data_IF_393888816676
#
_entry.id   IF_393888816676
#
_cell.length_a   1.000
_cell.length_b   1.000
_cell.length_c   1.000
_cell.angle_alpha   90.00
_cell.angle_beta   90.00
_cell.angle_gamma   90.00
#
_symmetry.space_group_name_H-M   'P 1'
#
loop_
_entity.id
_entity.type
_entity.pdbx_description
1 polymer ?
#
# COMPACT_ATOMS: atom_id res chain seq x y z
N UNK A 1 -21.22 9.35 20.10
CA UNK A 1 -22.02 9.58 19.88
C UNK A 1 -22.77 11.07 18.62
N UNK A 2 -22.96 10.24 17.70
CA UNK A 2 -22.91 11.14 16.43
C UNK A 2 -24.28 10.34 15.39
N UNK A 3 -25.67 10.67 15.65
CA UNK A 3 -26.86 10.35 15.26
C UNK A 3 -26.84 11.36 13.95
N UNK A 4 -26.65 10.36 12.99
CA UNK A 4 -27.74 10.73 11.67
C UNK A 4 -27.95 9.55 10.59
N UNK A 5 -29.08 9.62 10.27
CA UNK A 5 -29.67 9.47 8.38
C UNK A 5 -28.93 8.17 7.70
N UNK A 6 -29.80 6.90 8.71
CA UNK A 6 -30.20 5.99 7.19
C UNK A 6 -31.24 6.85 6.33
N UNK A 7 -31.05 6.34 4.49
CA UNK A 7 -31.53 6.87 3.64
C UNK A 7 -32.85 6.04 3.83
N UNK A 8 -33.83 6.54 4.24
CA UNK A 8 -35.23 6.19 3.71
C UNK A 8 -35.76 6.71 2.49
N UNK A 9 -35.52 5.45 1.50
CA UNK A 9 -35.62 5.05 0.35
C UNK A 9 -37.33 4.62 -0.08
N UNK A 10 -38.51 5.57 0.44
CA UNK A 10 -39.18 5.27 0.34
C UNK A 10 -39.83 6.24 -0.88
N UNK A 11 -39.80 5.81 -1.97
CA UNK A 11 -40.15 6.45 -3.34
C UNK A 11 -40.60 5.09 -4.19
N UNK A 12 -42.17 5.78 -3.75
CA UNK A 12 -43.35 5.03 -4.64
C UNK A 12 -43.12 5.44 -6.15
N UNK A 13 -42.68 4.63 -7.01
CA UNK A 13 -43.02 4.61 -8.36
C UNK A 13 -44.50 3.41 -8.43
N UNK A 14 -45.54 3.26 -8.40
CA UNK A 14 -46.75 2.46 -8.89
C UNK A 14 -46.27 2.44 -10.92
N UNK A 15 -45.42 1.31 -11.15
CA UNK A 15 -45.82 1.42 -12.51
C UNK A 15 -46.08 -0.08 -12.51
N UNK A 16 -47.50 0.18 -13.20
CA UNK A 16 -48.52 -0.51 -12.97
C UNK A 16 -48.09 -2.29 -13.51
N UNK A 17 -47.97 -2.98 -12.55
CA UNK A 17 -47.57 -4.35 -12.57
C UNK A 17 -48.37 -4.80 -14.01
N UNK A 18 -48.25 -4.69 -14.66
CA UNK A 18 -48.82 -6.20 -15.54
C UNK A 18 -48.77 -7.84 -14.63
N UNK A 19 -49.62 -7.98 -14.29
CA UNK A 19 -50.18 -8.75 -13.95
C UNK A 19 -49.25 -10.09 -14.47
N UNK A 20 -48.24 -10.59 -13.58
CA UNK A 20 -47.75 -12.05 -14.63
C UNK A 20 -48.62 -12.97 -14.42
N UNK A 21 -49.20 -13.91 -15.22
CA UNK A 21 -49.84 -14.84 -15.46
C UNK A 21 -49.35 -15.94 -14.55
N UNK A 22 -49.75 -16.16 -13.66
CA UNK A 22 -49.58 -17.09 -12.42
C UNK A 22 -49.56 -18.25 -12.72
N UNK A 23 -49.10 -19.46 -12.14
CA UNK A 23 -49.01 -20.69 -12.48
C UNK A 23 -50.65 -21.33 -12.12
N UNK A 24 -51.39 -20.54 -11.01
CA UNK A 24 -52.63 -21.13 -11.23
C UNK A 24 -53.42 -20.33 -12.21
N UNK A 25 -53.10 -19.55 -12.80
CA UNK A 25 -54.31 -18.62 -14.04
C UNK A 25 -53.67 -19.61 -15.14
N UNK A 26 -53.42 -20.42 -15.22
CA UNK A 26 -52.64 -21.54 -16.46
C UNK A 26 -53.17 -22.69 -15.89
N UNK A 27 -53.59 -23.31 -14.50
CA UNK A 27 -53.72 -24.26 -14.42
C UNK A 27 -55.55 -23.95 -14.55
N UNK A 28 -56.01 -23.12 -14.31
CA UNK A 28 -57.35 -22.53 -14.17
C UNK A 28 -58.16 -22.72 -15.92
N UNK A 29 -56.93 -21.90 -16.80
CA UNK A 29 -57.16 -21.38 -18.09
C UNK A 29 -57.49 -23.42 -18.64
N UNK A 30 -56.11 -24.11 -18.08
CA UNK A 30 -56.23 -25.36 -18.73
C UNK A 30 -57.54 -26.58 -18.23
N UNK A 31 -57.90 -26.22 -17.36
CA UNK A 31 -58.78 -26.74 -16.38
C UNK A 31 -60.65 -26.41 -17.29
N UNK A 32 -60.43 -25.29 -17.44
CA UNK A 32 -61.20 -24.24 -18.42
C UNK A 32 -61.95 -25.06 -19.79
N UNK A 33 -60.54 -25.35 -20.35
CA UNK A 33 -60.61 -25.95 -21.91
C UNK A 33 -60.36 -27.12 -21.59
N UNK A 34 -60.07 -27.93 -20.83
CA UNK A 34 -60.65 -29.29 -20.79
C UNK A 34 -62.00 -29.49 -20.41
N UNK A 35 -62.92 -28.82 -19.94
CA UNK A 35 -64.27 -28.56 -19.70
C UNK A 35 -65.80 -28.43 -21.03
N UNK A 36 -64.92 -27.78 -22.16
CA UNK A 36 -64.70 -27.45 -23.31
C UNK A 36 -64.40 -28.16 -23.94
N UNK A 37 -63.39 -28.63 -23.98
CA UNK A 37 -63.28 -30.38 -24.82
C UNK A 37 -63.86 -31.38 -25.11
N UNK A 38 -64.76 -31.83 -23.76
CA UNK A 38 -65.92 -32.47 -23.28
C UNK A 38 -67.17 -32.21 -23.85
N UNK A 39 -67.39 -30.44 -23.76
CA UNK A 39 -68.92 -30.69 -24.12
C UNK A 39 -69.00 -30.24 -25.67
N UNK A 40 -68.16 -29.59 -26.50
CA UNK A 40 -68.43 -29.54 -27.90
C UNK A 40 -67.53 -30.05 -28.69
N UNK A 41 -67.20 -31.66 -29.29
CA UNK A 41 -66.02 -31.64 -29.53
C UNK A 41 -65.88 -31.69 -31.46
N UNK A 42 -66.61 -30.76 -32.34
CA UNK A 42 -66.79 -30.85 -33.57
C UNK A 42 -67.34 -29.20 -33.89
N UNK A 43 -67.36 -28.39 -32.91
CA UNK A 43 -67.71 -27.09 -33.16
C UNK A 43 -67.36 -26.28 -33.98
N UNK A 44 -67.28 -24.72 -34.61
CA UNK A 44 -67.20 -24.09 -35.25
C UNK A 44 -65.71 -23.10 -34.41
N UNK A 45 -65.83 -23.46 -33.34
CA UNK A 45 -64.56 -22.69 -32.09
C UNK A 45 -63.28 -23.72 -32.25
N UNK A 46 -63.30 -24.84 -32.73
CA UNK A 46 -61.87 -25.95 -32.81
C UNK A 46 -60.57 -25.27 -33.23
N UNK A 47 -60.84 -24.18 -34.12
CA UNK A 47 -59.52 -22.96 -34.85
C UNK A 47 -59.03 -22.18 -33.38
N UNK A 48 -60.49 -21.56 -32.95
CA UNK A 48 -60.07 -20.66 -31.66
C UNK A 48 -59.20 -21.33 -30.58
N UNK A 49 -60.00 -22.55 -30.71
CA UNK A 49 -59.32 -23.90 -29.24
C UNK A 49 -58.09 -24.00 -29.54
N UNK A 50 -57.46 -24.07 -30.82
CA UNK A 50 -56.10 -24.53 -31.10
C UNK A 50 -55.01 -23.33 -31.03
N UNK A 51 -55.67 -22.53 -31.68
CA UNK A 51 -54.96 -20.90 -31.35
C UNK A 51 -54.61 -20.41 -30.28
N UNK A 52 -55.64 -20.73 -28.98
CA UNK A 52 -55.60 -20.56 -27.33
C UNK A 52 -54.54 -21.29 -26.54
N UNK A 53 -54.30 -23.10 -27.29
CA UNK A 53 -53.72 -23.48 -26.87
C UNK A 53 -52.31 -23.69 -27.12
N UNK A 54 -52.54 -23.19 -28.41
CA UNK A 54 -51.06 -22.72 -28.91
C UNK A 54 -50.27 -21.49 -28.22
N UNK A 55 -51.08 -20.30 -28.10
CA UNK A 55 -50.85 -18.99 -27.19
C UNK A 55 -50.64 -19.35 -25.70
N UNK A 56 -51.37 -20.55 -25.03
CA UNK A 56 -50.74 -20.98 -23.36
C UNK A 56 -49.82 -21.64 -23.61
N UNK A 57 -49.34 -22.52 -24.83
CA UNK A 57 -47.97 -23.22 -24.68
C UNK A 57 -47.06 -22.64 -25.17
N UNK A 58 -47.06 -21.35 -26.15
CA UNK A 58 -46.12 -20.07 -25.83
C UNK A 58 -46.23 -19.43 -25.10
N UNK A 59 -47.05 -19.09 -24.12
CA UNK A 59 -46.59 -18.10 -22.79
C UNK A 59 -46.05 -18.79 -21.70
N UNK A 60 -46.05 -20.03 -21.71
CA UNK A 60 -45.41 -21.18 -20.62
C UNK A 60 -44.51 -21.43 -20.82
N UNK A 61 -43.78 -21.13 -22.02
CA UNK A 61 -42.55 -21.82 -22.73
C UNK A 61 -41.62 -20.11 -22.58
N UNK A 62 -42.02 -19.40 -22.56
CA UNK A 62 -41.80 -18.21 -22.25
C UNK A 62 -41.49 -17.78 -21.03
N UNK A 63 -42.85 -17.91 -19.73
CA UNK A 63 -42.59 -18.13 -18.39
C UNK A 63 -41.12 -18.78 -18.02
N UNK A 64 -41.23 -20.37 -18.29
CA UNK A 64 -40.38 -21.24 -17.85
C UNK A 64 -38.63 -20.34 -18.47
N UNK A 65 -38.37 -19.93 -19.91
CA UNK A 65 -37.25 -19.41 -20.30
C UNK A 65 -37.10 -17.94 -18.96
N UNK A 66 -37.97 -16.87 -19.08
CA UNK A 66 -38.10 -15.69 -17.93
C UNK A 66 -37.79 -16.45 -16.46
N UNK A 67 -37.91 -17.62 -15.92
CA UNK A 67 -37.89 -17.92 -14.75
C UNK A 67 -36.39 -18.44 -14.84
N UNK A 68 -35.99 -19.24 -15.76
CA UNK A 68 -34.84 -19.72 -15.78
C UNK A 68 -33.59 -18.20 -15.81
N UNK A 69 -33.85 -17.57 -16.74
CA UNK A 69 -32.90 -16.03 -16.55
C UNK A 69 -33.04 -15.40 -15.56
N UNK A 70 -33.65 -15.15 -15.09
CA UNK A 70 -33.94 -14.65 -13.57
C UNK A 70 -33.26 -15.43 -11.89
N UNK A 71 -33.64 -16.80 -12.22
CA UNK A 71 -32.72 -17.64 -11.49
C UNK A 71 -30.99 -17.74 -11.82
N UNK A 72 -30.67 -17.46 -12.96
CA UNK A 72 -29.64 -17.45 -13.09
C UNK A 72 -28.76 -15.68 -13.04
N UNK A 73 -29.81 -14.79 -13.24
CA UNK A 73 -29.17 -13.25 -12.17
C UNK A 73 -29.07 -13.61 -10.86
N UNK A 74 -30.16 -14.33 -10.23
CA UNK A 74 -30.07 -14.84 -9.03
C UNK A 74 -29.26 -14.69 -8.71
N UNK A 75 -27.93 -15.94 -8.83
CA UNK A 75 -27.17 -16.56 -8.16
C UNK A 75 -25.51 -16.00 -8.83
N UNK A 76 -25.79 -15.41 -9.93
CA UNK A 76 -25.30 -13.84 -10.23
C UNK A 76 -24.83 -13.09 -9.45
N UNK A 77 -26.02 -12.49 -8.92
CA UNK A 77 -25.83 -11.92 -7.77
C UNK A 77 -25.81 -11.94 -6.26
N UNK A 78 -25.98 -13.44 -5.95
CA UNK A 78 -25.51 -13.64 -4.58
C UNK A 78 -23.82 -14.27 -4.58
N UNK A 79 -23.52 -14.50 -6.20
CA UNK A 79 -21.75 -14.48 -6.50
C UNK A 79 -21.01 -13.24 -6.08
N UNK A 80 -21.76 -12.63 -6.63
CA UNK A 80 -21.05 -10.79 -6.69
C UNK A 80 -21.37 -10.19 -4.85
N UNK A 81 -22.51 -10.61 -4.26
CA UNK A 81 -22.52 -10.16 -2.67
C UNK A 81 -21.22 -11.52 -2.02
N UNK A 82 -21.18 -12.21 -2.07
CA UNK A 82 -20.56 -13.39 -1.40
C UNK A 82 -18.96 -12.37 -1.72
N UNK A 83 -18.12 -12.65 -3.24
CA UNK A 83 -17.30 -12.09 -3.58
C UNK A 83 -17.16 -10.21 -2.76
N UNK A 84 -18.02 -9.65 -2.85
CA UNK A 84 -17.95 -8.18 -2.23
C UNK A 84 -18.07 -7.85 -0.56
N UNK A 85 -18.50 -9.36 -0.04
CA UNK A 85 -18.01 -9.25 1.46
C UNK A 85 -17.08 -9.63 1.79
N UNK A 86 -16.45 -10.61 0.88
CA UNK A 86 -15.17 -11.11 0.96
C UNK A 86 -13.77 -9.67 0.98
N UNK A 87 -14.35 -8.91 0.47
CA UNK A 87 -13.78 -7.97 -0.05
C UNK A 87 -13.64 -6.54 1.08
N UNK A 88 -14.80 -6.79 1.47
CA UNK A 88 -14.92 -5.55 2.34
C UNK A 88 -14.15 -6.43 4.19
N UNK A 89 -14.03 -7.56 3.95
CA UNK A 89 -13.71 -7.83 5.57
C UNK A 89 -12.26 -8.20 5.16
N UNK A 90 -11.18 -7.74 4.09
CA UNK A 90 -10.43 -8.31 3.69
C UNK A 90 -9.57 -6.29 3.38
N UNK A 91 -10.38 -5.38 3.46
CA UNK A 91 -10.23 -3.97 3.62
C UNK A 91 -10.67 -3.83 5.03
N UNK A 92 -11.16 -4.53 5.82
CA UNK A 92 -10.60 -3.89 7.18
C UNK A 92 -10.22 -4.50 7.70
N UNK A 93 -9.64 -5.15 7.51
CA UNK A 93 -8.54 -6.39 8.17
C UNK A 93 -7.02 -5.49 7.63
N UNK A 94 -7.14 -4.61 6.27
CA UNK A 94 -6.01 -3.64 5.61
C UNK A 94 -5.98 -2.50 6.65
N UNK A 95 -7.41 -2.35 6.91
CA UNK A 95 -7.44 -0.87 7.55
C UNK A 95 -6.83 -0.75 8.89
N UNK A 96 -6.73 -2.39 9.84
CA UNK A 96 -6.70 -2.18 11.31
C UNK A 96 -5.25 -2.47 10.77
N UNK A 97 -4.59 -3.42 10.25
CA UNK A 97 -3.06 -3.25 10.29
C UNK A 97 -2.23 -1.75 9.78
N UNK A 98 -2.87 -1.13 8.84
CA UNK A 98 -2.62 0.51 8.76
C UNK A 98 -2.59 1.21 10.15
N UNK A 99 -3.54 1.33 10.59
CA UNK A 99 -3.76 1.75 11.94
C UNK A 99 -3.07 1.56 12.81
N UNK A 100 -2.53 0.01 13.09
CA UNK A 100 -1.56 -0.27 13.92
C UNK A 100 -0.37 -0.37 13.63
N UNK A 101 0.27 0.07 12.06
CA UNK A 101 1.01 0.37 11.55
C UNK A 101 1.57 2.27 12.24
N UNK A 102 0.83 3.20 11.92
CA UNK A 102 0.71 4.55 12.47
C UNK A 102 0.78 4.62 13.53
N UNK A 103 0.00 4.06 14.73
CA UNK A 103 0.07 4.03 16.13
C UNK A 103 1.41 3.53 16.55
N UNK A 104 1.98 2.36 16.05
CA UNK A 104 3.82 1.93 16.32
C UNK A 104 4.70 2.79 15.80
N UNK A 105 4.66 3.83 14.22
CA UNK A 105 4.76 5.09 14.03
C UNK A 105 5.57 5.94 15.20
N UNK A 106 4.02 6.68 15.50
CA UNK A 106 3.95 7.71 15.97
C UNK A 106 4.49 7.18 17.61
N UNK A 107 4.21 6.22 18.52
CA UNK A 107 5.20 5.36 19.70
C UNK A 107 6.93 5.16 19.11
N UNK A 108 7.34 5.22 18.46
CA UNK A 108 8.50 5.24 17.89
C UNK A 108 9.23 6.66 18.32
N UNK A 109 8.58 7.40 17.25
CA UNK A 109 8.97 8.97 17.09
C UNK A 109 8.84 9.72 18.42
N UNK A 110 7.71 9.25 19.32
CA UNK A 110 7.65 9.62 20.53
C UNK A 110 9.15 9.18 21.35
N UNK A 111 9.44 7.99 21.71
CA UNK A 111 10.39 7.67 22.13
C UNK A 111 12.01 8.12 21.28
N UNK A 112 12.08 8.05 20.47
CA UNK A 112 13.39 8.73 19.95
C UNK A 112 13.29 10.42 20.49
N UNK A 113 12.59 11.44 20.20
CA UNK A 113 12.45 12.82 20.97
C UNK A 113 12.47 12.61 22.40
N UNK A 114 12.24 11.50 23.09
CA UNK A 114 12.13 11.71 24.54
C UNK A 114 13.66 11.14 24.75
N UNK A 115 14.48 10.32 23.80
CA UNK A 115 15.69 10.32 24.27
C UNK A 115 16.67 11.62 23.64
N UNK A 116 16.58 11.99 22.45
CA UNK A 116 16.87 13.48 22.08
C UNK A 116 16.78 14.66 23.28
N UNK A 117 15.86 14.21 23.31
CA UNK A 117 15.55 15.86 25.09
C UNK A 117 16.51 15.92 25.98
N UNK A 118 16.63 14.15 26.50
CA UNK A 118 17.16 13.90 27.49
C UNK A 118 18.52 13.77 27.43
N UNK A 119 19.35 13.64 26.53
CA UNK A 119 20.45 13.43 25.84
C UNK A 119 20.81 15.11 25.89
N UNK A 120 20.08 15.98 25.15
CA UNK A 120 19.77 17.93 25.06
C UNK A 120 20.24 17.99 26.64
N UNK A 121 19.21 17.66 27.86
CA UNK A 121 19.31 17.80 28.86
C UNK A 121 20.37 17.43 29.36
N UNK A 122 21.38 16.48 29.18
CA UNK A 122 22.53 15.84 30.02
C UNK A 122 23.57 16.73 29.73
N UNK A 123 23.83 16.97 27.75
CA UNK A 123 24.76 17.61 27.05
C UNK A 123 24.98 19.37 27.89
N UNK A 124 23.25 19.94 28.34
CA UNK A 124 23.11 20.94 28.69
C UNK A 124 24.12 21.12 30.04
N UNK A 125 23.77 19.89 31.25
CA UNK A 125 24.47 19.75 32.38
C UNK A 125 26.01 19.81 32.68
N UNK A 126 26.54 19.11 31.06
CA UNK A 126 27.90 18.78 31.23
C UNK A 126 28.59 20.08 30.97
N UNK A 127 27.46 21.35 30.17
CA UNK A 127 28.32 22.62 29.54
C UNK A 127 28.16 23.40 30.43
N UNK A 128 28.08 23.41 31.47
CA UNK A 128 27.63 24.16 32.96
C UNK A 128 28.86 23.57 33.45
N UNK A 129 28.40 22.61 34.14
CA UNK A 129 29.91 21.96 35.03
C UNK A 129 31.13 21.98 34.24
N UNK A 130 31.22 22.07 33.05
CA UNK A 130 32.25 22.63 31.82
C UNK A 130 32.67 24.08 32.57
N UNK A 131 31.70 25.23 32.34
CA UNK A 131 31.83 26.36 32.62
C UNK A 131 32.11 26.77 33.94
N UNK A 132 31.48 26.21 34.94
CA UNK A 132 32.03 26.21 36.69
C UNK A 132 33.38 25.95 36.41
N UNK A 133 33.66 24.71 35.95
CA UNK A 133 35.13 24.47 36.13
C UNK A 133 36.35 25.53 35.72
N UNK A 134 36.05 26.13 34.33
CA UNK A 134 37.14 26.88 33.41
C UNK A 134 37.21 28.14 34.76
N UNK A 135 35.72 28.81 35.43
CA UNK A 135 36.07 29.71 35.64
C UNK A 135 36.54 29.39 37.84
N UNK A 136 36.79 28.25 37.90
CA UNK A 136 36.88 27.62 39.52
C UNK A 136 38.66 28.08 38.95
N UNK A 137 39.37 27.48 37.66
CA UNK A 137 40.57 27.61 37.33
C UNK A 137 40.52 28.69 37.12
N UNK A 138 40.48 29.66 36.16
CA UNK A 138 40.62 31.05 36.01
C UNK A 138 40.83 31.55 37.35
N UNK A 139 39.94 31.69 38.65
CA UNK A 139 40.91 32.16 40.03
C UNK A 139 41.17 31.62 40.41
N UNK A 140 41.66 30.12 40.42
CA UNK A 140 42.75 29.56 41.24
C UNK A 140 43.86 29.83 40.64
N UNK A 141 43.96 30.19 39.39
CA UNK A 141 45.16 30.98 38.30
C UNK A 141 45.51 32.52 38.90
N UNK A 142 44.67 33.00 39.23
CA UNK A 142 44.60 34.80 39.57
C UNK A 142 45.65 34.80 40.93
N UNK A 143 44.76 33.78 41.56
CA UNK A 143 45.47 33.83 43.45
C UNK A 143 46.88 33.14 42.85
N UNK A 144 46.83 32.32 42.37
CA UNK A 144 48.66 31.70 42.37
C UNK A 144 49.42 32.60 41.77
N UNK A 145 48.72 33.78 40.61
CA UNK A 145 49.59 34.84 40.15
C UNK A 145 50.19 36.03 41.51
N UNK A 146 49.33 36.28 42.16
CA UNK A 146 49.03 36.98 42.98
C UNK A 146 50.13 36.43 44.64
N UNK A 147 50.19 35.36 44.87
CA UNK A 147 51.12 34.54 45.91
C UNK A 147 52.19 34.38 45.17
N UNK A 148 52.57 33.98 43.77
CA UNK A 148 54.33 34.00 43.20
C UNK A 148 54.44 35.02 43.50
N UNK A 149 53.93 36.70 43.18
CA UNK A 149 54.25 38.24 43.60
C UNK A 149 54.59 38.21 44.64
N UNK A 150 53.69 37.94 45.90
CA UNK A 150 54.14 38.06 46.87
C UNK A 150 55.66 37.52 47.38
N UNK A 151 55.85 36.03 46.84
CA UNK A 151 56.69 35.62 47.69
C UNK A 151 57.95 35.98 46.82
N UNK A 152 57.93 36.41 46.13
CA UNK A 152 58.73 37.31 45.39
C UNK A 152 59.55 38.50 46.20
N UNK A 153 58.38 38.93 47.00
CA UNK A 153 58.66 40.50 48.24
C UNK A 153 59.23 39.72 48.97
N UNK A 154 58.59 38.78 49.44
CA UNK A 154 59.41 38.11 50.88
C UNK A 154 60.71 37.91 50.92
N UNK A 155 60.80 36.78 49.08
CA UNK A 155 62.07 36.85 49.29
C UNK A 155 63.36 38.05 49.33
N UNK A 156 63.00 39.27 48.69
CA UNK A 156 63.46 40.09 49.14
C UNK A 156 63.61 40.44 50.67
N UNK A 157 62.81 40.48 51.61
CA UNK A 157 62.93 41.02 53.08
C UNK A 157 63.77 39.52 53.69
N UNK A 158 63.61 38.53 52.82
CA UNK A 158 64.72 37.57 53.55
C UNK A 158 66.12 37.54 53.25
N UNK A 159 66.17 37.94 52.16
CA UNK A 159 67.58 38.16 51.80
C UNK A 159 68.14 39.26 52.50
N UNK A 160 67.33 40.69 52.84
CA UNK A 160 68.04 41.40 53.75
C UNK A 160 67.86 41.14 55.10
N UNK A 161 67.16 40.01 55.63
CA UNK A 161 67.16 40.19 57.01
C UNK A 161 68.68 39.00 57.19
N UNK A 162 69.04 37.69 56.20
CA UNK A 162 69.98 37.36 56.23
C UNK A 162 71.34 37.86 56.53
N UNK A 163 71.19 39.07 55.20
CA UNK A 163 72.40 40.03 55.57
C UNK A 163 72.59 40.65 56.52
N UNK A 164 71.59 40.90 57.22
CA UNK A 164 71.41 41.83 58.63
C UNK A 164 71.94 40.66 60.00
N UNK A 165 71.41 39.59 59.48
CA UNK A 165 72.21 38.22 60.88
C UNK A 165 73.67 38.15 60.34
N UNK A 166 74.32 38.09 59.20
CA UNK A 166 75.40 37.47 58.70
C UNK A 166 75.89 38.61 59.56
N UNK A 167 75.79 40.11 59.28
CA UNK A 167 76.36 41.30 59.66
C UNK A 167 76.71 41.06 61.32
N UNK A 168 75.38 40.73 61.93
CA UNK A 168 75.36 40.91 63.67
C UNK A 168 76.19 39.77 63.93
N UNK A 169 76.34 38.38 63.32
CA UNK A 169 76.82 37.67 63.68
C UNK A 169 78.50 37.76 63.51
N UNK A 170 78.82 38.28 62.41
CA UNK A 170 79.87 39.09 62.15
C UNK A 170 80.91 39.98 63.01
N UNK A 171 79.73 40.96 63.57
CA UNK A 171 80.06 41.88 64.42
C UNK A 171 80.64 41.27 65.74
N UNK A 172 81.73 41.09 65.85
CA UNK A 172 82.35 41.05 66.90
C UNK A 172 82.40 42.16 67.94
N UNK A 173 81.54 42.16 69.81
CA UNK A 173 81.71 43.33 70.14
C UNK A 173 82.49 42.85 70.88
N UNK A 174 84.01 43.82 71.32
CA UNK A 174 84.62 44.09 71.85
C UNK A 174 84.46 45.03 73.29
N UNK A 175 84.17 44.29 74.57
CA UNK A 175 83.98 45.37 75.45
C UNK A 175 84.80 45.79 76.23
N UNK A 176 85.03 47.29 76.23
CA UNK A 176 86.08 47.99 77.49
C UNK A 176 85.66 48.88 78.24
N UNK A 177 85.30 48.87 79.31
CA UNK A 177 85.31 49.84 80.59
C UNK A 177 83.98 50.02 81.37
N UNK A 178 83.86 49.80 82.28
CA UNK A 178 83.21 50.18 83.63
C UNK A 178 81.58 50.56 83.96
N UNK A 179 80.79 49.64 84.29
CA UNK A 179 79.73 50.08 85.22
C UNK A 179 78.61 50.91 85.18
N UNK A 180 77.31 51.13 83.57
CA UNK A 180 76.64 50.57 83.97
C UNK A 180 75.79 49.29 83.29
N UNK A 181 76.81 48.64 83.12
CA UNK A 181 77.15 47.81 82.53
C UNK A 181 75.72 46.78 82.10
N UNK A 182 75.85 45.96 83.51
CA UNK A 182 75.09 44.55 83.96
C UNK A 182 73.74 45.05 83.37
N UNK A 183 72.78 45.81 83.81
CA UNK A 183 71.22 46.13 83.26
C UNK A 183 71.32 46.21 81.81
N UNK A 184 72.41 47.16 81.32
CA UNK A 184 72.32 46.78 79.79
C UNK A 184 72.25 45.62 79.23
N UNK A 185 73.32 44.89 79.88
CA UNK A 185 73.90 43.72 79.28
C UNK A 185 72.43 42.60 79.51
N UNK A 186 71.81 42.53 80.80
CA UNK A 186 71.26 41.77 80.84
C UNK A 186 70.00 41.97 80.21
N UNK A 187 69.34 43.68 79.89
CA UNK A 187 68.43 43.84 79.08
C UNK A 187 68.81 43.54 77.62
N UNK A 188 70.27 44.02 76.89
CA UNK A 188 70.84 42.80 75.67
C UNK A 188 70.68 41.65 75.54
N UNK A 189 71.20 40.77 76.62
CA UNK A 189 70.63 39.34 76.78
C UNK A 189 68.98 39.00 76.35
N UNK A 190 68.27 39.57 77.38
CA UNK A 190 66.25 39.62 77.07
C UNK A 190 66.40 39.55 75.42
N UNK A 191 66.54 41.15 75.18
CA UNK A 191 66.14 41.25 73.72
C UNK A 191 67.05 40.24 72.47
N UNK A 192 67.99 40.00 72.73
CA UNK A 192 68.38 38.42 72.15
C UNK A 192 67.87 37.31 72.22
N UNK A 193 67.17 36.92 73.81
CA UNK A 193 66.83 35.62 73.90
C UNK A 193 65.00 36.21 72.92
N UNK A 194 64.53 37.04 73.30
CA UNK A 194 63.06 37.74 72.54
C UNK A 194 63.28 37.38 71.43
N UNK A 195 64.29 37.77 70.43
CA UNK A 195 65.00 37.56 69.05
C UNK A 195 64.85 35.88 68.69
N UNK A 196 65.68 35.58 69.57
CA UNK A 196 66.35 33.84 69.35
C UNK A 196 64.33 32.96 69.18
N UNK A 197 63.66 33.32 70.36
CA UNK A 197 62.11 32.72 70.70
C UNK A 197 61.58 32.83 69.55
N UNK A 198 61.42 34.88 68.96
CA UNK A 198 60.39 34.84 67.66
C UNK A 198 61.05 34.14 66.28
N UNK A 199 62.40 33.96 66.27
CA UNK A 199 62.80 33.57 64.44
C UNK A 199 62.59 32.03 65.26
N UNK A 200 62.86 30.98 66.22
CA UNK A 200 62.38 29.51 66.16
C UNK A 200 61.18 29.51 66.04
N UNK A 201 59.92 30.28 66.71
CA UNK A 201 58.98 30.38 66.59
C UNK A 201 58.16 30.66 64.71
N UNK A 202 58.88 31.32 64.31
CA UNK A 202 58.33 31.48 62.92
C UNK A 202 59.42 30.18 61.98
N UNK A 203 60.33 30.06 62.60
CA UNK A 203 60.99 28.25 61.74
C UNK A 203 59.87 27.44 62.04
N UNK A 204 59.77 27.30 63.21
CA UNK A 204 58.70 26.43 63.47
C UNK A 204 57.24 26.25 62.43
N UNK A 205 56.36 27.49 62.43
CA UNK A 205 55.34 27.89 61.35
C UNK A 205 55.44 27.35 60.42
N UNK A 206 56.70 28.12 59.72
CA UNK A 206 57.14 27.72 58.35
C UNK A 206 57.26 26.06 57.86
N UNK A 207 58.15 25.41 58.82
CA UNK A 207 58.19 24.13 58.83
C UNK A 207 56.76 23.24 59.32
N UNK A 208 55.85 23.49 59.44
CA UNK A 208 54.33 23.40 59.81
C UNK A 208 53.65 23.72 58.46
N UNK A 209 53.46 24.69 57.74
CA UNK A 209 53.33 25.22 56.71
C UNK A 209 53.88 24.49 55.59
N UNK A 210 54.99 24.27 55.66
CA UNK A 210 55.90 23.21 54.19
C UNK A 210 55.77 21.98 54.33
N UNK A 211 55.37 21.46 55.47
CA UNK A 211 55.10 20.16 55.82
C UNK A 211 53.27 19.42 55.64
N UNK A 212 52.28 20.78 55.57
CA UNK A 212 51.13 21.00 55.13
C UNK A 212 50.86 21.12 53.32
N UNK A 213 51.83 21.76 52.94
CA UNK A 213 52.17 22.19 51.46
C UNK A 213 52.55 20.43 51.06
N UNK A 214 53.46 19.61 51.31
CA UNK A 214 53.70 18.27 50.75
C UNK A 214 52.62 17.77 50.71
N UNK A 215 51.93 17.25 52.20
CA UNK A 215 50.53 16.79 52.30
C UNK A 215 49.09 16.96 51.24
N UNK A 216 48.95 18.24 50.95
CA UNK A 216 48.28 19.12 49.82
C UNK A 216 48.84 18.34 49.07
N UNK A 217 49.92 18.65 48.18
CA UNK A 217 50.72 18.33 47.28
C UNK A 217 50.50 16.17 46.57
N UNK A 218 51.05 16.00 47.79
CA UNK A 218 50.34 14.44 47.60
C UNK A 218 49.05 13.80 47.40
N UNK A 219 47.89 14.77 48.03
CA UNK A 219 46.35 14.77 48.20
C UNK A 219 45.98 15.10 46.85
N UNK A 220 46.93 16.08 46.05
CA UNK A 220 46.42 16.41 44.78
C UNK A 220 46.79 15.60 43.60
N UNK A 221 48.04 15.27 43.98
CA UNK A 221 48.31 13.88 42.84
C UNK A 221 47.68 12.45 42.77
N UNK A 222 47.21 12.27 43.76
CA UNK A 222 46.51 10.91 43.91
C UNK A 222 45.01 11.43 43.26
N UNK A 223 44.69 12.29 43.38
CA UNK A 223 43.29 12.99 42.94
C UNK A 223 43.33 12.80 41.37
N UNK A 224 44.34 13.39 40.68
CA UNK A 224 44.58 13.33 39.62
C UNK A 224 45.04 12.09 38.91
N UNK A 225 45.77 11.13 39.64
CA UNK A 225 45.91 9.91 39.14
C UNK A 225 43.76 9.20 38.96
N UNK A 226 43.19 9.30 40.10
CA UNK A 226 42.33 8.75 40.09
C UNK A 226 40.92 9.12 38.92
N UNK A 227 41.69 10.39 38.71
CA UNK A 227 40.44 11.21 37.40
C UNK A 227 41.47 10.78 36.26
N UNK A 228 42.38 10.63 35.63
CA UNK A 228 43.18 10.15 35.08
C UNK A 228 42.71 8.72 34.68
N UNK A 229 42.45 8.21 35.13
CA UNK A 229 42.23 6.10 35.18
C UNK A 229 40.51 6.50 34.88
N UNK A 230 39.71 7.22 35.49
CA UNK A 230 38.23 6.99 35.30
C UNK A 230 38.05 7.90 33.81
N UNK A 231 38.78 8.59 33.50
CA UNK A 231 39.48 9.45 32.12
C UNK A 231 39.42 7.79 30.76
N UNK A 232 40.45 7.39 31.67
CA UNK A 232 41.35 6.19 30.53
C UNK A 232 39.81 4.92 30.14
N UNK A 233 39.31 4.89 31.35
CA UNK A 233 38.28 3.38 31.30
C UNK A 233 37.05 4.00 30.78
N UNK A 234 36.64 4.78 30.75
CA UNK A 234 35.32 6.14 29.74
C UNK A 234 35.58 6.19 28.10
N UNK A 235 37.06 6.18 27.92
CA UNK A 235 37.20 6.31 26.41
C UNK A 235 37.47 5.08 26.14
N UNK A 236 37.85 4.11 26.49
CA UNK A 236 37.72 2.28 26.42
C UNK A 236 36.41 1.98 26.34
N UNK A 237 35.65 2.49 27.43
CA UNK A 237 33.70 1.76 26.85
C UNK A 237 33.47 2.63 26.01
N UNK A 238 33.66 3.88 25.44
CA UNK A 238 33.22 4.72 24.31
C UNK A 238 33.66 4.38 23.06
N UNK A 239 34.99 3.59 22.98
CA UNK A 239 35.67 2.89 22.34
C UNK A 239 34.76 1.68 21.89
N UNK A 240 34.38 0.75 22.85
CA UNK A 240 34.20 -0.24 22.25
C UNK A 240 32.52 -0.10 21.85
N UNK A 241 31.80 0.98 22.71
CA UNK A 241 30.38 1.35 21.81
C UNK A 241 30.51 1.72 20.74
N UNK A 242 31.74 2.90 19.97
CA UNK A 242 31.71 3.07 18.88
C UNK A 242 31.93 1.50 17.57
N UNK A 243 32.70 0.64 18.43
CA UNK A 243 33.23 0.00 17.36
C UNK A 243 31.92 -1.27 17.28
N UNK A 244 31.09 -1.38 18.03
CA UNK A 244 29.68 -2.00 18.11
C UNK A 244 28.75 -1.84 16.66
N UNK A 245 29.24 -0.20 17.38
CA UNK A 245 28.04 0.73 16.19
C UNK A 245 28.25 0.73 14.69
N UNK A 246 29.64 0.68 14.95
CA UNK A 246 30.37 0.65 13.35
C UNK A 246 29.82 -0.59 12.78
N UNK A 247 30.14 -1.66 13.57
CA UNK A 247 29.47 -3.67 13.14
C UNK A 247 27.80 -3.49 12.54
N UNK A 248 27.11 -2.80 13.43
CA UNK A 248 25.57 -2.53 13.03
C UNK A 248 25.40 -1.72 11.97
N UNK A 249 25.98 -0.90 11.76
CA UNK A 249 25.82 0.17 10.59
C UNK A 249 26.44 -0.65 9.56
N UNK A 250 27.83 -1.24 9.23
CA UNK A 250 27.79 -2.09 8.43
C UNK A 250 26.99 -3.21 8.30
N UNK A 251 26.65 -4.24 9.30
CA UNK A 251 25.72 -5.10 8.73
C UNK A 251 23.75 -4.09 8.01
N UNK A 252 23.62 -3.53 8.59
CA UNK A 252 22.48 -2.71 7.82
C UNK A 252 22.94 -2.58 6.64
N UNK A 253 23.71 -1.89 6.24
CA UNK A 253 24.09 -1.11 5.06
C UNK A 253 24.06 -2.71 4.07
N UNK A 254 24.83 -3.62 4.32
CA UNK A 254 24.71 -4.77 3.59
C UNK A 254 23.19 -5.20 3.43
N UNK A 255 22.44 -5.48 4.30
CA UNK A 255 21.04 -5.86 4.62
C UNK A 255 20.32 -5.02 3.34
N UNK A 256 20.83 -3.14 3.13
CA UNK A 256 19.73 -2.71 2.17
C UNK A 256 20.32 -2.71 1.23
N UNK A 257 21.48 -2.82 0.70
CA UNK A 257 22.13 -3.53 -0.57
C UNK A 257 21.64 -4.68 -1.38
N UNK A 258 21.02 -5.76 -0.45
CA UNK A 258 20.51 -6.75 -0.96
C UNK A 258 18.70 -6.39 -0.86
N UNK A 259 18.18 -5.72 -0.22
CA UNK A 259 16.99 -5.70 -0.49
C UNK A 259 16.41 -4.18 -1.96
N UNK A 260 17.79 -3.59 -2.28
CA UNK A 260 17.66 -2.71 -3.25
C UNK A 260 18.03 -3.53 -4.17
N UNK A 261 18.43 -5.14 -4.49
CA UNK A 261 19.28 -6.14 -5.56
C UNK A 261 17.68 -6.97 -5.58
N UNK A 262 17.20 -7.32 -4.48
CA UNK A 262 15.64 -7.66 -4.98
C UNK A 262 14.76 -6.99 -5.11
N UNK A 263 14.78 -5.47 -5.09
CA UNK A 263 13.60 -4.37 -5.65
C UNK A 263 13.97 -4.09 -7.35
N UNK A 264 15.18 -4.22 -7.47
CA UNK A 264 15.63 -3.79 -8.94
C UNK A 264 15.30 -5.35 -9.74
N UNK A 265 15.38 -6.69 -9.34
CA UNK A 265 14.90 -7.55 -10.33
C UNK A 265 13.55 -7.54 -10.12
N UNK A 266 12.71 -7.42 -9.32
CA UNK A 266 11.51 -7.44 -8.89
C UNK A 266 11.00 -6.60 -10.03
N UNK A 267 11.60 -5.35 -10.10
CA UNK A 267 11.04 -4.49 -11.14
C UNK A 267 11.68 -4.80 -12.74
N UNK A 268 12.40 -5.10 -12.53
CA UNK A 268 13.02 -6.30 -14.46
C UNK A 268 11.89 -7.32 -14.68
N UNK A 269 11.65 -7.86 -13.42
CA UNK A 269 10.81 -8.94 -13.86
C UNK A 269 9.24 -8.48 -14.72
N UNK A 270 8.52 -7.06 -13.33
CA UNK A 270 7.50 -6.74 -13.73
C UNK A 270 7.50 -6.14 -14.90
N UNK A 271 8.38 -5.50 -15.62
CA UNK A 271 8.55 -4.72 -17.10
C UNK A 271 8.52 -5.82 -17.74
N UNK A 272 9.11 -6.82 -17.34
CA UNK A 272 9.54 -8.49 -18.61
C UNK A 272 7.87 -8.85 -18.45
N UNK A 273 6.76 -9.30 -18.14
CA UNK A 273 5.84 -9.40 -17.83
C UNK A 273 4.73 -8.55 -18.27
N UNK A 274 4.70 -7.01 -18.26
CA UNK A 274 4.33 -6.00 -19.01
C UNK A 274 3.97 -6.13 -20.65
N UNK A 275 5.48 -6.42 -20.89
CA UNK A 275 5.93 -6.60 -22.30
C UNK A 275 5.10 -8.14 -22.91
N UNK A 276 5.26 -8.91 -21.82
CA UNK A 276 4.79 -10.36 -22.12
C UNK A 276 3.43 -9.87 -22.59
N UNK A 277 2.63 -9.17 -21.85
CA UNK A 277 0.93 -8.87 -21.89
C UNK A 277 0.92 -8.39 -23.01
N UNK A 278 1.85 -7.05 -23.00
CA UNK A 278 1.20 -6.38 -24.35
C UNK A 278 1.62 -7.06 -25.74
N UNK A 279 2.15 -8.12 -25.73
CA UNK A 279 2.43 -8.62 -26.85
C UNK A 279 1.18 -10.09 -27.09
N UNK A 280 0.56 -10.45 -26.05
CA UNK A 280 -0.47 -11.58 -25.77
C UNK A 280 -1.90 -10.26 -26.44
N UNK A 281 -2.01 -9.17 -26.00
CA UNK A 281 -2.91 -8.09 -26.27
C UNK A 281 -3.19 -8.16 -27.68
N UNK A 282 -1.74 -8.20 -28.24
CA UNK A 282 -1.71 -7.72 -30.03
C UNK A 282 -1.88 -9.00 -30.79
N UNK A 283 -1.33 -10.52 -30.11
CA UNK A 283 -2.27 -11.39 -30.65
C UNK A 283 -3.24 -11.92 -30.60
N UNK A 284 -3.68 -11.69 -29.41
CA UNK A 284 -5.66 -11.60 -28.99
C UNK A 284 -6.65 -10.80 -30.22
N UNK A 285 -5.63 -9.81 -30.31
CA UNK A 285 -6.74 -8.37 -31.23
C UNK A 285 -6.67 -8.94 -32.91
N UNK A 286 -5.31 -9.37 -33.10
CA UNK A 286 -5.08 -9.87 -34.45
C UNK A 286 -6.05 -11.31 -34.74
N UNK A 287 -6.05 -12.34 -33.62
CA UNK A 287 -7.52 -13.36 -34.02
C UNK A 287 -8.54 -12.95 -33.72
N UNK A 288 -8.81 -11.95 -32.99
CA UNK A 288 -10.36 -11.63 -33.12
C UNK A 288 -10.67 -10.75 -34.72
N UNK A 289 -10.05 -10.13 -34.40
CA UNK A 289 -10.05 -9.16 -36.23
C UNK A 289 -9.82 -10.65 -37.14
N UNK A 290 -9.69 -11.69 -37.07
CA UNK A 290 -9.26 -13.04 -37.82
C UNK A 290 -10.59 -13.56 -38.01
N UNK A 291 -11.02 -13.98 -36.90
CA UNK A 291 -12.48 -14.49 -36.39
C UNK A 291 -13.58 -13.17 -37.07
N UNK A 292 -13.38 -12.09 -36.85
CA UNK A 292 -14.22 -11.20 -37.67
C UNK A 292 -14.61 -11.28 -39.03
N UNK A 293 -13.65 -11.30 -39.62
CA UNK A 293 -13.37 -11.43 -40.92
C UNK A 293 -13.62 -12.65 -41.79
N UNK A 294 -13.49 -14.31 -41.11
CA UNK A 294 -13.97 -15.25 -41.32
C UNK A 294 -15.33 -15.26 -40.90
N UNK A 295 -16.00 -14.98 -40.18
CA UNK A 295 -17.70 -14.71 -39.96
C UNK A 295 -17.65 -13.91 -41.11
N UNK A 296 -17.51 -12.91 -41.81
CA UNK A 296 -18.47 -12.17 -42.37
C UNK A 296 -18.09 -12.50 -43.81
N UNK A 297 -16.73 -13.42 -43.77
CA UNK A 297 -17.04 -14.54 -45.51
C UNK A 297 -18.20 -15.73 -45.44
N UNK A 298 -18.23 -16.40 -43.99
CA UNK A 298 -18.60 -17.02 -44.25
C UNK A 298 -20.39 -16.86 -44.54
N UNK A 299 -20.71 -15.38 -43.99
CA UNK A 299 -21.76 -15.04 -44.09
C UNK A 299 -22.50 -14.79 -45.66
N UNK A 300 -21.31 -14.05 -46.32
CA UNK A 300 -21.49 -13.58 -47.49
C UNK A 300 -21.02 -15.31 -48.31
N UNK A 301 -20.80 -16.13 -47.92
CA UNK A 301 -20.88 -17.49 -48.92
C UNK A 301 -22.21 -18.35 -48.56
N UNK A 302 -22.89 -18.09 -47.18
CA UNK A 302 -24.14 -18.51 -47.07
C UNK A 302 -25.47 -18.04 -47.91
N UNK A 303 -25.11 -16.49 -48.27
CA UNK A 303 -26.23 -15.64 -49.01
C UNK A 303 -26.18 -16.83 -50.20
N UNK A 304 -24.25 -16.74 -51.09
CA UNK A 304 -24.43 -17.28 -51.89
C UNK A 304 -25.09 -18.18 -52.72
N UNK A 305 -24.82 -19.44 -51.63
CA UNK A 305 -25.46 -21.00 -51.30
C UNK A 305 -27.26 -20.44 -51.52
N UNK A 306 -27.66 -19.40 -50.75
CA UNK A 306 -28.83 -19.60 -50.42
C UNK A 306 -29.87 -19.02 -52.10
N UNK A 307 -28.45 -17.97 -52.71
CA UNK A 307 -28.94 -17.84 -54.11
C UNK A 307 -28.80 -19.09 -55.18
N UNK A 308 -27.92 -19.60 -54.97
CA UNK A 308 -28.05 -20.77 -55.89
C UNK A 308 -28.69 -21.73 -55.72
N UNK A 309 -28.84 -22.09 -54.48
CA UNK A 309 -30.22 -23.07 -53.93
C UNK A 309 -32.03 -22.72 -54.54
N UNK A 310 -31.79 -21.32 -54.52
CA UNK A 310 -33.29 -20.97 -54.65
C UNK A 310 -33.32 -20.71 -56.56
N UNK A 311 -32.18 -20.41 -57.17
CA UNK A 311 -32.07 -20.63 -58.41
C UNK A 311 -32.31 -21.64 -59.49
N UNK A 312 -31.88 -23.07 -58.50
CA UNK A 312 -32.12 -24.06 -59.02
C UNK A 312 -33.06 -25.08 -58.35
N UNK A 313 -34.19 -24.62 -57.37
CA UNK A 313 -35.14 -25.20 -56.94
C UNK A 313 -35.86 -25.35 -58.00
N UNK A 314 -36.56 -26.63 -58.22
CA UNK A 314 -37.68 -26.30 -59.10
C UNK A 314 -38.97 -25.94 -58.58
N UNK A 315 -40.19 -25.12 -59.23
CA UNK A 315 -41.13 -24.67 -59.14
C UNK A 315 -41.84 -25.55 -57.88
N UNK A 316 -41.89 -26.83 -58.10
CA UNK A 316 -42.54 -27.27 -56.76
C UNK A 316 -41.89 -27.58 -55.59
N UNK A 317 -40.82 -27.50 -55.78
CA UNK A 317 -39.85 -27.12 -54.32
C UNK A 317 -40.23 -25.79 -54.08
N UNK A 318 -40.42 -24.83 -54.41
CA UNK A 318 -40.43 -23.69 -54.13
C UNK A 318 -42.17 -23.17 -54.16
N UNK A 319 -43.05 -23.73 -54.89
CA UNK A 319 -44.30 -23.70 -53.74
C UNK A 319 -44.59 -24.76 -52.71
N UNK A 320 -44.07 -25.65 -52.29
CA UNK A 320 -43.71 -26.56 -50.66
C UNK A 320 -44.91 -27.82 -51.26
N UNK A 321 -45.04 -28.17 -52.75
CA UNK A 321 -45.65 -29.48 -53.43
C UNK A 321 -46.30 -29.03 -54.38
N UNK A 322 -46.77 -30.17 -54.77
CA UNK A 322 -47.84 -30.47 -56.35
C UNK A 322 -49.23 -29.65 -56.13
N UNK A 323 -49.42 -28.51 -56.29
CA UNK A 323 -50.59 -27.93 -56.92
C UNK A 323 -51.50 -28.10 -57.90
N UNK A 324 -52.23 -29.03 -57.77
CA UNK A 324 -53.26 -30.08 -58.64
C UNK A 324 -54.09 -28.93 -59.72
N UNK A 325 -54.55 -27.68 -58.72
CA UNK A 325 -55.57 -26.64 -59.61
C UNK A 325 -54.53 -26.07 -60.25
N UNK A 326 -53.15 -25.52 -59.75
CA UNK A 326 -51.78 -24.82 -60.83
C UNK A 326 -51.59 -25.82 -61.78
N UNK A 327 -51.60 -27.49 -61.49
CA UNK A 327 -50.71 -27.78 -62.88
C UNK A 327 -51.68 -28.01 -63.68
N UNK A 328 -53.03 -28.40 -63.48
CA UNK A 328 -54.06 -28.16 -64.82
C UNK A 328 -54.07 -26.60 -65.55
N UNK A 329 -53.75 -25.87 -65.05
CA UNK A 329 -54.01 -24.79 -65.51
C UNK A 329 -52.88 -24.29 -66.49
N UNK A 330 -51.39 -24.92 -65.92
CA UNK A 330 -50.18 -24.81 -66.68
C UNK A 330 -50.32 -26.02 -67.54
N UNK A 331 -50.99 -26.90 -67.54
CA UNK A 331 -50.73 -27.86 -68.84
C UNK A 331 -51.79 -27.40 -69.67
N UNK A 332 -52.68 -27.07 -69.05
CA UNK A 332 -53.95 -26.45 -70.64
C UNK A 332 -53.34 -24.98 -71.07
N UNK A 333 -52.10 -24.56 -70.57
CA UNK A 333 -51.45 -23.34 -71.13
C UNK A 333 -50.45 -23.64 -72.00
N UNK A 334 -50.13 -24.93 -71.48
CA UNK A 334 -48.51 -25.61 -72.76
C UNK A 334 -49.56 -26.14 -73.83
N UNK A 335 -50.58 -27.13 -73.32
CA UNK A 335 -51.21 -27.54 -74.95
C UNK A 335 -52.22 -26.42 -75.65
N UNK A 336 -52.10 -25.20 -74.93
CA UNK A 336 -52.33 -24.32 -75.93
C UNK A 336 -51.51 -23.82 -76.58
N UNK A 337 -50.45 -23.77 -76.25
CA UNK A 337 -49.02 -22.81 -76.82
C UNK A 337 -48.37 -24.47 -77.64
N UNK A 338 -48.46 -25.71 -78.18
CA UNK A 338 -48.40 -26.41 -78.70
C UNK A 338 -47.22 -27.10 -78.32
N UNK A 339 -46.44 -26.62 -77.30
CA UNK A 339 -44.89 -27.29 -76.54
C UNK A 339 -44.19 -26.59 -77.31
N UNK A 340 -43.95 -25.62 -77.64
CA UNK A 340 -42.97 -24.40 -78.10
C UNK A 340 -42.67 -23.30 -77.15
N UNK A 341 -43.15 -23.50 -75.93
CA UNK A 341 -42.77 -22.99 -74.72
C UNK A 341 -42.32 -23.61 -73.28
N UNK A 342 -41.55 -23.28 -72.91
CA UNK A 342 -40.89 -24.52 -72.09
C UNK A 342 -41.73 -24.35 -70.64
N UNK A 343 -41.87 -26.06 -69.65
CA UNK A 343 -42.67 -25.84 -68.76
C UNK A 343 -42.59 -24.29 -67.66
N UNK A 344 -41.60 -24.19 -67.33
CA UNK A 344 -40.71 -23.32 -66.43
C UNK A 344 -41.12 -22.20 -66.78
N UNK A 345 -41.38 -22.17 -67.87
CA UNK A 345 -41.57 -20.29 -68.79
C UNK A 345 -43.49 -20.05 -69.14
N UNK A 346 -43.84 -21.44 -68.84
CA UNK A 346 -45.59 -21.42 -69.01
C UNK A 346 -46.31 -21.27 -67.11
N UNK A 347 -45.23 -22.07 -66.47
CA UNK A 347 -45.01 -21.58 -64.51
C UNK A 347 -45.34 -19.89 -64.59
N UNK A 348 -44.15 -19.70 -64.65
CA UNK A 348 -43.87 -17.68 -64.93
C UNK A 348 -45.29 -17.28 -65.38
N UNK A 349 -45.85 -17.28 -66.63
CA UNK A 349 -46.77 -16.52 -67.44
C UNK A 349 -48.32 -16.69 -66.37
N UNK A 350 -48.32 -18.38 -65.84
CA UNK A 350 -49.57 -18.70 -64.87
C UNK A 350 -49.48 -17.79 -63.71
N UNK A 351 -48.56 -17.39 -62.74
CA UNK A 351 -48.32 -17.40 -61.51
C UNK A 351 -47.93 -15.75 -61.82
N UNK A 352 -47.45 -15.25 -62.90
CA UNK A 352 -46.66 -14.11 -62.88
C UNK A 352 -46.00 -13.77 -62.21
N UNK A 353 -44.44 -12.83 -63.04
CA UNK A 353 -43.46 -12.53 -62.66
C UNK A 353 -42.99 -12.34 -61.18
N UNK A 354 -43.55 -11.33 -60.84
CA UNK A 354 -43.58 -10.46 -59.41
C UNK A 354 -44.45 -11.60 -58.28
N UNK A 355 -45.30 -12.67 -58.40
CA UNK A 355 -45.12 -13.81 -57.57
C UNK A 355 -44.52 -14.51 -57.30
N UNK A 356 -43.78 -14.94 -58.78
CA UNK A 356 -42.68 -15.89 -59.10
C UNK A 356 -41.31 -15.64 -58.11
N UNK A 357 -40.67 -14.54 -57.94
CA UNK A 357 -40.10 -13.69 -57.47
C UNK A 357 -40.15 -13.54 -55.90
N UNK A 358 -41.08 -13.24 -55.33
CA UNK A 358 -41.76 -13.36 -53.85
C UNK A 358 -41.90 -15.04 -53.68
N UNK A 359 -42.06 -15.68 -54.26
CA UNK A 359 -42.03 -17.09 -54.19
C UNK A 359 -40.28 -18.06 -53.64
N UNK A 360 -39.76 -16.96 -54.15
CA UNK A 360 -38.61 -17.45 -54.45
C UNK A 360 -37.38 -17.06 -52.98
N UNK A 361 -38.17 -15.58 -52.32
CA UNK A 361 -37.66 -14.59 -51.38
C UNK A 361 -37.88 -15.31 -50.32
N UNK A 362 -39.64 -16.55 -50.31
CA UNK A 362 -39.78 -16.89 -49.18
C UNK A 362 -39.03 -17.93 -49.13
N UNK A 363 -39.19 -18.89 -50.22
CA UNK A 363 -38.30 -20.26 -50.34
C UNK A 363 -36.58 -19.91 -49.39
N UNK A 364 -36.20 -18.74 -50.03
CA UNK A 364 -34.65 -18.37 -49.70
C UNK A 364 -34.57 -18.08 -47.97
N UNK A 365 -35.90 -17.38 -47.86
CA UNK A 365 -35.99 -17.47 -45.83
C UNK A 365 -36.30 -18.67 -45.26
N UNK A 366 -37.06 -19.74 -45.92
CA UNK A 366 -36.86 -21.47 -45.80
C UNK A 366 -35.81 -22.01 -45.46
N UNK A 367 -35.16 -21.85 -46.32
CA UNK A 367 -33.65 -22.60 -46.30
C UNK A 367 -32.54 -21.56 -45.44
N UNK A 368 -33.27 -20.32 -45.00
CA UNK A 368 -32.08 -19.59 -43.86
C UNK A 368 -32.83 -20.29 -42.52
N UNK A 369 -33.86 -20.26 -42.64
CA UNK A 369 -34.65 -20.40 -40.92
C UNK A 369 -34.36 -22.38 -40.88
N UNK A 370 -33.62 -23.16 -41.81
CA UNK A 370 -33.43 -24.40 -41.99
C UNK A 370 -31.61 -24.87 -41.46
N UNK A 371 -31.42 -23.75 -42.22
CA UNK A 371 -29.82 -23.49 -41.71
C UNK A 371 -29.90 -23.00 -40.05
N UNK A 372 -30.85 -21.97 -39.87
CA UNK A 372 -30.37 -21.02 -38.05
C UNK A 372 -31.13 -22.83 -37.12
N UNK A 373 -31.81 -23.36 -37.46
CA UNK A 373 -32.67 -24.70 -36.84
C UNK A 373 -30.82 -25.71 -36.65
N UNK A 374 -30.26 -26.17 -37.59
CA UNK A 374 -29.28 -26.74 -37.42
C UNK A 374 -28.02 -25.75 -36.89
N UNK A 375 -28.16 -24.31 -37.13
CA UNK A 375 -26.95 -24.18 -36.08
C UNK A 375 -27.51 -24.49 -34.75
N UNK A 376 -28.82 -24.13 -33.99
CA UNK A 376 -29.39 -24.40 -32.66
C UNK A 376 -29.12 -25.91 -32.57
N UNK A 377 -29.03 -26.51 -33.20
CA UNK A 377 -28.93 -28.09 -33.00
C UNK A 377 -27.64 -28.24 -32.47
N UNK A 378 -26.88 -28.05 -32.98
CA UNK A 378 -25.07 -28.24 -33.12
C UNK A 378 -25.21 -27.00 -31.58
N UNK A 379 -25.02 -25.90 -31.38
CA UNK A 379 -24.93 -25.76 -30.50
C UNK A 379 -25.67 -26.00 -29.04
N UNK A 380 -26.95 -26.84 -29.02
CA UNK A 380 -27.12 -27.46 -28.22
C UNK A 380 -26.40 -29.05 -27.53
N UNK A 381 -25.62 -29.36 -28.66
CA UNK A 381 -24.82 -30.61 -28.94
C UNK A 381 -25.50 -32.07 -28.50
N UNK A 382 -26.82 -31.78 -29.32
CA UNK A 382 -27.41 -32.63 -30.10
C UNK A 382 -27.26 -32.94 -31.25
N UNK A 383 -25.87 -33.79 -31.35
CA UNK A 383 -25.39 -34.49 -32.43
C UNK A 383 -26.60 -35.87 -33.03
#
# INVERSE_FOLDING_TARGET
>A
MSENQQPNLQNSDLVDKKAFITHTDVDDIQNRLAHYEIQMPSGPYNVEFETAKERLQTVTDQLKRTQHEYDLKMQELDSREASLNIRKAELLRRQQEVEAYVARSIEREKRSQQVTDKRCGDIASAVNEISRLTDNIAGATALLSVLQERNSVYKVYSDFVEGVYLALAGAQFKPEDALSANAKRHEAIRHQHQCQDFVFNIFTRLKNEEQQSIDLEAKLHQQYDELAEKIRERQAQNRQIVAELEQKIAELSQELDQLVLKKDMAQQDSQQLNIKLHAKTQELSAVSSSVKNLVQRIQEFKEQRHDFLTDRASIDDILGGKNTKLESQVDSYFQKSKGLVDRSECYKRVLGEGLLERLKDIYKLGLFLNDFQELVRICKGDH
#
